data_IF_962989156931
#
_entry.id   IF_962989156931
#
_cell.length_a   1.000
_cell.length_b   1.000
_cell.length_c   1.000
_cell.angle_alpha   90.00
_cell.angle_beta   90.00
_cell.angle_gamma   90.00
#
_symmetry.space_group_name_H-M   'P 1'
#
loop_
_entity.id
_entity.type
_entity.pdbx_description
1 polymer ?
#
# COMPACT_ATOMS: atom_id res chain seq x y z
N UNK A 1 -28.48 -5.04 17.65
CA UNK A 1 -27.65 -5.29 16.35
C UNK A 1 -26.69 -4.87 16.74
N UNK A 2 -25.59 -5.23 16.10
CA UNK A 2 -24.34 -5.66 16.25
C UNK A 2 -23.65 -4.60 15.06
N UNK A 3 -22.44 -3.85 15.54
CA UNK A 3 -22.00 -3.24 14.22
C UNK A 3 -20.53 -3.32 14.61
N UNK A 4 -19.75 -3.43 14.13
CA UNK A 4 -17.99 -3.87 14.14
C UNK A 4 -17.59 -3.24 12.75
N UNK A 5 -16.47 -2.23 13.49
CA UNK A 5 -15.78 -1.77 12.49
C UNK A 5 -14.44 -2.29 12.35
N UNK A 6 -13.95 -2.07 11.14
CA UNK A 6 -12.31 -2.57 10.80
C UNK A 6 -11.24 -1.45 10.74
N UNK A 7 -11.68 -0.64 11.14
CA UNK A 7 -10.52 0.93 11.09
C UNK A 7 -10.29 1.10 12.44
N UNK A 8 -9.90 1.37 13.65
CA UNK A 8 -9.68 1.71 14.73
C UNK A 8 -10.05 3.47 14.62
N UNK A 9 -10.14 4.48 14.04
CA UNK A 9 -10.72 5.37 14.33
C UNK A 9 -12.37 5.65 13.82
N UNK A 10 -13.32 4.71 13.13
CA UNK A 10 -14.68 4.24 12.99
C UNK A 10 -15.43 4.08 14.42
N UNK A 11 -14.86 3.30 15.67
CA UNK A 11 -15.17 3.46 16.78
C UNK A 11 -15.43 5.10 17.19
N UNK A 12 -14.86 5.59 17.26
CA UNK A 12 -14.76 7.35 17.71
C UNK A 12 -15.90 7.95 16.99
N UNK A 13 -15.94 7.93 15.38
CA UNK A 13 -16.78 8.29 14.08
C UNK A 13 -18.01 8.28 15.02
N UNK A 14 -18.22 6.87 15.15
CA UNK A 14 -19.91 6.16 15.09
C UNK A 14 -20.37 6.53 15.86
N UNK A 15 -19.58 6.58 17.49
CA UNK A 15 -19.80 7.25 18.89
C UNK A 15 -20.43 8.31 18.71
N UNK A 16 -19.59 9.40 18.22
CA UNK A 16 -19.75 10.76 17.82
C UNK A 16 -21.39 11.08 16.90
N UNK A 17 -22.02 9.90 16.83
CA UNK A 17 -23.62 10.36 16.31
C UNK A 17 -23.83 9.11 16.47
N UNK A 18 -23.87 8.50 17.94
CA UNK A 18 -24.95 7.79 18.68
C UNK A 18 -24.85 6.35 18.27
N UNK A 19 -24.56 6.19 17.34
CA UNK A 19 -23.89 4.55 16.97
C UNK A 19 -22.75 3.64 18.06
N UNK A 20 -22.86 2.51 18.61
CA UNK A 20 -22.20 2.23 19.42
C UNK A 20 -21.62 1.09 18.39
N UNK A 21 -20.28 1.22 18.48
CA UNK A 21 -19.55 0.35 17.46
C UNK A 21 -18.22 -0.24 17.94
N UNK A 22 -18.05 -1.53 17.47
CA UNK A 22 -17.28 -2.42 18.68
C UNK A 22 -15.60 -2.59 17.40
N UNK A 23 -14.57 -2.55 18.00
CA UNK A 23 -13.66 -2.55 17.04
C UNK A 23 -12.43 -3.83 18.22
N UNK A 24 -12.23 -4.96 17.37
CA UNK A 24 -11.43 -6.24 17.78
C UNK A 24 -10.02 -6.29 16.86
N UNK A 25 -9.76 -5.38 16.18
CA UNK A 25 -8.48 -5.24 15.54
C UNK A 25 -8.58 -5.53 14.05
N UNK A 26 -7.66 -5.41 12.97
CA UNK A 26 -8.43 -5.08 11.78
C UNK A 26 -7.67 -6.54 11.10
N UNK A 27 -8.51 -7.14 10.46
CA UNK A 27 -8.58 -8.33 10.27
C UNK A 27 -6.97 -8.73 9.36
N UNK A 28 -6.49 -8.03 8.59
CA UNK A 28 -5.09 -7.86 7.98
C UNK A 28 -3.91 -8.37 8.94
N UNK A 29 -4.50 -8.05 10.47
CA UNK A 29 -3.62 -8.60 11.68
C UNK A 29 -3.64 -10.07 11.63
N UNK A 30 -4.75 -10.84 10.88
CA UNK A 30 -5.21 -12.67 11.01
C UNK A 30 -4.12 -13.13 10.00
N UNK A 31 -3.81 -12.45 8.73
CA UNK A 31 -3.13 -12.88 7.44
C UNK A 31 -2.02 -13.18 7.82
N UNK A 32 -1.85 -15.42 7.69
CA UNK A 32 -0.45 -15.84 8.14
C UNK A 32 0.61 -15.02 7.10
N UNK A 33 1.74 -15.11 7.17
CA UNK A 33 2.98 -15.11 7.03
C UNK A 33 3.45 -16.27 5.60
N UNK A 34 3.11 -16.10 4.43
CA UNK A 34 3.62 -17.03 3.28
C UNK A 34 4.85 -17.98 3.87
N UNK A 35 4.56 -19.85 3.35
CA UNK A 35 5.13 -19.86 3.32
C UNK A 35 6.80 -20.01 2.72
N UNK A 36 6.35 -19.13 1.17
CA UNK A 36 7.71 -19.09 0.34
C UNK A 36 8.91 -18.41 0.86
N UNK A 37 9.94 -18.88 1.12
CA UNK A 37 11.18 -18.34 1.86
C UNK A 37 11.37 -16.96 0.78
N UNK A 38 12.29 -15.69 1.01
CA UNK A 38 13.05 -15.17 0.10
C UNK A 38 13.82 -15.38 -1.04
N UNK A 39 14.38 -16.43 -0.68
CA UNK A 39 15.33 -17.32 -1.82
C UNK A 39 14.57 -17.89 -2.60
N UNK A 40 13.52 -18.33 -2.19
CA UNK A 40 12.70 -19.15 -3.63
C UNK A 40 11.87 -18.59 -4.28
N UNK A 41 11.96 -17.29 -3.91
CA UNK A 41 11.07 -16.08 -4.64
C UNK A 41 12.01 -15.27 -5.45
N UNK A 42 13.14 -15.26 -4.93
CA UNK A 42 14.88 -14.90 -6.24
C UNK A 42 14.97 -15.50 -7.02
N UNK A 43 14.81 -17.33 -6.52
CA UNK A 43 15.06 -17.95 -7.50
C UNK A 43 13.91 -18.01 -9.05
N UNK A 44 12.90 -18.35 -8.44
CA UNK A 44 11.75 -18.13 -9.45
C UNK A 44 11.61 -17.18 -10.43
N UNK A 45 12.28 -16.12 -9.85
CA UNK A 45 11.99 -14.70 -10.67
C UNK A 45 13.17 -14.60 -10.95
N UNK A 46 14.46 -15.11 -11.17
CA UNK A 46 15.50 -15.03 -11.57
C UNK A 46 16.05 -13.17 -11.08
N UNK A 47 15.92 -13.37 -10.44
CA UNK A 47 16.43 -11.79 -8.98
C UNK A 47 17.61 -11.91 -8.63
N UNK A 48 18.52 -10.84 -8.54
CA UNK A 48 19.63 -10.37 -8.04
C UNK A 48 19.48 -10.00 -6.18
N UNK A 49 20.03 -10.91 -5.23
CA UNK A 49 19.99 -10.49 -4.02
C UNK A 49 20.58 -9.26 -3.56
N UNK A 50 21.53 -8.58 -4.07
CA UNK A 50 22.49 -7.58 -4.41
C UNK A 50 21.80 -6.22 -4.88
N UNK A 51 20.78 -6.63 -5.65
CA UNK A 51 20.24 -5.01 -6.73
C UNK A 51 18.80 -4.80 -5.88
N UNK A 52 18.72 -3.77 -5.83
CA UNK A 52 17.06 -2.70 -5.03
C UNK A 52 16.32 -3.34 -6.10
N UNK A 53 15.34 -3.65 -5.27
CA UNK A 53 13.86 -3.82 -6.15
C UNK A 53 12.85 -2.88 -6.03
N UNK A 54 12.53 -2.36 -7.11
CA UNK A 54 11.23 -1.35 -7.29
C UNK A 54 9.78 -2.52 -7.00
N UNK A 55 8.49 -2.26 -6.01
CA UNK A 55 7.37 -3.15 -6.43
C UNK A 55 6.79 -1.62 -6.67
N UNK A 56 5.98 -2.44 -8.02
CA UNK A 56 4.76 -1.67 -8.74
C UNK A 56 3.43 -2.10 -8.00
N UNK A 57 2.74 -1.51 -7.21
CA UNK A 57 1.52 -2.18 -7.57
C UNK A 57 0.26 -0.60 -8.08
N UNK A 58 0.18 -0.92 -9.44
CA UNK A 58 -0.68 -0.08 -10.01
C UNK A 58 -2.08 0.37 -9.85
N UNK A 59 -2.49 -0.56 -9.06
CA UNK A 59 -4.43 -0.39 -9.12
C UNK A 59 -4.65 -2.39 -9.17
N UNK A 60 -5.99 -2.20 -8.98
CA UNK A 60 -6.95 -3.21 -8.98
C UNK A 60 -7.88 -3.22 -10.22
N UNK A 61 -7.86 -1.95 -10.67
CA UNK A 61 -8.94 -1.90 -12.11
C UNK A 61 -8.26 -1.74 -13.07
N UNK A 62 -8.83 -1.96 -13.95
CA UNK A 62 -8.27 -1.14 -15.41
C UNK A 62 -8.51 0.40 -16.01
N UNK A 63 -8.97 1.05 -15.12
CA UNK A 63 -9.35 2.40 -15.73
C UNK A 63 -8.26 3.30 -14.76
N UNK A 64 -8.05 2.21 -13.23
CA UNK A 64 -6.48 2.71 -12.61
C UNK A 64 -5.26 2.47 -13.70
N UNK A 65 -5.37 1.40 -13.78
CA UNK A 65 -4.04 1.17 -14.76
C UNK A 65 -3.86 1.95 -15.95
N UNK A 66 -4.79 2.06 -16.95
CA UNK A 66 -4.57 2.94 -17.81
C UNK A 66 -4.07 4.05 -17.79
N UNK A 67 -4.40 4.82 -16.64
CA UNK A 67 -4.10 5.98 -15.59
C UNK A 67 -2.71 6.38 -15.28
N UNK A 68 -2.25 5.02 -14.54
CA UNK A 68 -0.88 4.90 -13.24
C UNK A 68 0.03 4.27 -14.22
N UNK A 69 -0.38 3.48 -15.10
CA UNK A 69 1.04 2.75 -15.66
C UNK A 69 2.17 3.68 -16.23
N UNK A 70 1.57 4.06 -17.21
CA UNK A 70 2.04 5.31 -18.24
C UNK A 70 3.21 5.56 -17.50
N UNK A 71 2.59 6.52 -16.44
CA UNK A 71 3.19 7.38 -15.44
C UNK A 71 4.29 6.47 -15.02
N UNK A 72 4.10 5.73 -14.03
CA UNK A 72 5.21 4.42 -13.32
C UNK A 72 5.90 3.87 -14.80
N UNK A 73 5.80 3.62 -15.71
CA UNK A 73 7.22 2.81 -16.25
C UNK A 73 7.96 4.25 -16.88
N UNK A 74 7.51 5.27 -17.10
CA UNK A 74 8.39 6.32 -17.20
C UNK A 74 9.02 7.17 -15.67
N UNK A 75 8.83 6.76 -15.04
CA UNK A 75 9.36 6.59 -13.19
C UNK A 75 10.64 5.56 -13.26
N UNK A 76 9.96 4.73 -13.71
CA UNK A 76 11.41 3.50 -13.44
C UNK A 76 12.41 3.38 -14.77
N UNK A 77 12.12 4.62 -15.78
CA UNK A 77 13.07 4.95 -16.51
C UNK A 77 13.67 5.74 -15.94
N UNK A 78 12.99 6.44 -15.53
CA UNK A 78 14.00 7.70 -14.50
C UNK A 78 15.11 7.36 -13.44
N UNK A 79 14.65 6.44 -12.70
CA UNK A 79 15.70 5.41 -11.64
C UNK A 79 16.51 4.36 -11.77
N UNK A 80 16.21 4.18 -13.48
CA UNK A 80 17.17 3.49 -14.29
C UNK A 80 18.69 4.20 -14.16
N UNK A 81 18.12 5.36 -14.49
CA UNK A 81 19.76 6.23 -14.83
C UNK A 81 20.42 6.38 -13.70
N UNK A 82 19.47 6.33 -12.14
CA UNK A 82 20.72 6.69 -11.02
C UNK A 82 20.44 4.94 -10.76
N UNK A 83 20.09 4.36 -10.63
CA UNK A 83 20.30 2.60 -10.11
C UNK A 83 20.17 1.75 -11.20
N UNK A 84 21.18 1.42 -11.88
CA UNK A 84 21.68 1.10 -13.05
C UNK A 84 21.35 -0.67 -12.68
N UNK A 85 21.34 -0.98 -11.53
CA UNK A 85 20.97 -2.72 -10.84
C UNK A 85 19.08 -2.68 -10.48
N UNK A 86 18.58 -1.91 -10.96
CA UNK A 86 17.29 -1.81 -10.53
C UNK A 86 16.02 -2.56 -10.70
N UNK A 87 15.94 -3.69 -9.94
CA UNK A 87 14.71 -4.57 -10.56
C UNK A 87 13.42 -4.29 -10.49
N UNK A 88 12.41 -4.74 -11.41
CA UNK A 88 10.95 -3.99 -11.13
C UNK A 88 10.07 -5.75 -10.92
N UNK A 89 9.44 -5.86 -9.85
CA UNK A 89 8.36 -7.07 -9.62
C UNK A 89 7.15 -5.96 -9.47
N UNK A 90 5.92 -6.49 -10.33
CA UNK A 90 4.56 -5.92 -10.20
C UNK A 90 4.20 -6.89 -9.95
N UNK A 91 3.48 -5.99 -8.57
CA UNK A 91 2.10 -7.23 -8.38
C UNK A 91 0.54 -7.00 -9.23
N UNK A 92 0.86 -7.84 -9.61
CA UNK A 92 -0.35 -7.69 -10.87
C UNK A 92 -1.60 -8.64 -10.48
N UNK A 93 -2.71 -7.33 -10.49
CA UNK A 93 -4.00 -8.74 -10.25
C UNK A 93 -4.44 -9.11 -11.40
N UNK A 94 -5.24 -10.59 -11.26
CA UNK A 94 -5.69 -11.35 -11.86
C UNK A 94 -6.48 -10.49 -13.51
N UNK A 95 -7.53 -9.68 -13.04
CA UNK A 95 -8.67 -9.22 -13.68
C UNK A 95 -7.63 -7.83 -14.26
N UNK A 96 -6.79 -7.04 -14.82
CA UNK A 96 -6.42 -6.07 -15.11
C UNK A 96 -5.21 -6.90 -16.33
N UNK A 97 -4.75 -6.17 -17.27
CA UNK A 97 -4.04 -5.99 -18.46
C UNK A 97 -2.83 -4.55 -18.21
N UNK A 98 -2.08 -5.12 -18.68
CA UNK A 98 -0.40 -4.17 -18.33
C UNK A 98 -0.08 -3.63 -19.73
N UNK A 99 -0.14 -2.73 -20.71
CA UNK A 99 -0.21 -2.92 -21.94
C UNK A 99 1.63 -2.22 -21.91
N UNK A 100 2.34 -2.56 -22.77
CA UNK A 100 4.11 -2.50 -23.05
C UNK A 100 5.22 -2.51 -21.62
N UNK A 101 4.28 -3.61 -20.95
CA UNK A 101 4.93 -3.98 -20.34
C UNK A 101 6.53 -4.68 -20.79
N UNK A 102 7.44 -4.06 -19.63
CA UNK A 102 8.82 -4.57 -20.19
C UNK A 102 9.37 -6.02 -20.12
N UNK A 103 9.44 -6.82 -20.62
CA UNK A 103 9.82 -8.11 -20.60
C UNK A 103 11.16 -8.87 -19.67
N UNK A 104 11.60 -7.25 -19.11
CA UNK A 104 12.94 -7.38 -17.79
C UNK A 104 11.95 -7.55 -16.52
N UNK A 105 10.59 -7.08 -16.71
CA UNK A 105 10.01 -6.86 -15.40
C UNK A 105 8.84 -8.37 -14.43
N UNK A 106 9.44 -8.11 -13.56
CA UNK A 106 8.63 -9.70 -13.06
C UNK A 106 7.57 -9.56 -12.30
N UNK A 107 6.36 -10.43 -13.42
CA UNK A 107 5.08 -10.53 -12.69
C UNK A 107 5.09 -11.16 -11.39
N UNK A 108 4.16 -10.55 -10.99
CA UNK A 108 3.69 -11.48 -9.52
C UNK A 108 1.98 -11.49 -9.17
N UNK A 109 1.42 -12.60 -9.09
CA UNK A 109 -0.04 -12.51 -8.96
C UNK A 109 -0.59 -12.21 -7.74
N UNK A 110 0.28 -12.59 -6.65
CA UNK A 110 0.06 -12.57 -5.43
C UNK A 110 0.93 -11.14 -4.37
N UNK A 111 0.48 -9.90 -4.71
CA UNK A 111 0.90 -9.13 -4.53
C UNK A 111 1.73 -9.15 -3.05
N UNK A 112 1.18 -9.68 -1.44
CA UNK A 112 1.90 -9.75 -0.85
C UNK A 112 3.55 -10.49 -1.19
N UNK A 113 3.61 -11.45 -2.08
CA UNK A 113 4.74 -11.80 -2.22
C UNK A 113 5.80 -11.12 -2.68
N UNK A 114 5.31 -9.80 -3.56
CA UNK A 114 5.82 -8.86 -4.09
C UNK A 114 6.43 -7.57 -2.99
N UNK A 115 5.24 -7.29 -2.52
CA UNK A 115 5.80 -6.69 -1.45
C UNK A 115 6.61 -6.83 -0.27
N UNK A 116 7.02 -8.49 0.10
CA UNK A 116 7.86 -8.98 1.15
C UNK A 116 9.57 -8.86 0.73
N UNK A 117 9.69 -8.84 -0.79
CA UNK A 117 10.93 -8.66 -1.88
C UNK A 117 11.42 -7.16 -2.52
N UNK A 118 10.31 -6.45 -1.96
CA UNK A 118 10.72 -4.72 -2.40
C UNK A 118 11.57 -3.90 -1.67
N UNK A 119 12.35 -3.65 -1.92
CA UNK A 119 13.13 -2.21 -1.33
C UNK A 119 12.28 -1.38 -1.09
N UNK A 120 11.86 -1.01 -2.10
CA UNK A 120 10.94 0.46 -1.78
C UNK A 120 9.30 -0.03 -2.93
N UNK A 121 8.41 0.66 -2.41
CA UNK A 121 7.41 0.28 -3.31
C UNK A 121 6.52 1.54 -4.18
N UNK A 122 6.08 1.71 -5.19
CA UNK A 122 5.44 2.75 -5.88
C UNK A 122 4.16 2.31 -6.08
N UNK A 123 3.27 2.79 -5.01
CA UNK A 123 1.39 1.75 -4.61
C UNK A 123 -0.02 2.88 -5.03
N UNK A 124 -0.73 2.40 -5.90
CA UNK A 124 -1.49 3.47 -6.17
C UNK A 124 -2.19 3.12 -4.54
N UNK A 125 -3.10 4.15 -4.37
CA UNK A 125 -4.14 4.08 -3.33
C UNK A 125 -5.03 3.13 -3.18
N UNK A 126 -5.08 3.02 -2.12
CA UNK A 126 -6.24 1.64 -1.64
C UNK A 126 -5.68 0.80 -0.77
N UNK A 127 -6.60 -0.95 -0.24
CA UNK A 127 -5.65 -1.15 0.79
C UNK A 127 -4.69 -1.75 0.74
N UNK A 128 -4.28 -1.83 -0.25
CA UNK A 128 -2.49 -2.72 -0.67
C UNK A 128 -1.77 -1.79 0.13
N UNK A 129 -1.91 -0.04 0.37
CA UNK A 129 -1.11 0.85 0.97
C UNK A 129 -1.05 0.16 2.60
N UNK A 130 -2.02 -0.16 3.17
CA UNK A 130 -2.03 -0.90 4.61
C UNK A 130 -1.01 -2.15 4.46
N UNK A 131 -1.17 -3.23 3.67
CA UNK A 131 -0.72 -3.98 3.36
C UNK A 131 1.14 -4.09 3.25
N UNK A 132 1.32 -2.89 2.66
CA UNK A 132 2.51 -2.30 2.30
C UNK A 132 3.53 -1.91 4.23
N UNK A 133 2.69 -1.35 4.44
CA UNK A 133 3.02 -1.06 5.71
C UNK A 133 3.26 -2.14 6.94
N UNK A 134 2.21 -2.82 6.80
CA UNK A 134 1.99 -4.26 8.01
C UNK A 134 3.41 -5.46 7.47
N UNK A 135 3.48 -5.40 5.92
CA UNK A 135 4.95 -6.02 5.49
C UNK A 135 6.30 -5.33 5.52
N UNK A 136 6.40 -4.04 6.00
CA UNK A 136 7.35 -3.30 6.26
C UNK A 136 7.89 -2.58 4.78
N UNK A 137 7.55 -2.50 3.86
CA UNK A 137 7.71 -2.35 2.56
C UNK A 137 7.32 -0.62 2.75
N UNK A 138 8.70 0.64 2.94
CA UNK A 138 8.61 1.91 2.92
C UNK A 138 7.73 2.06 1.21
N UNK A 139 6.72 3.13 0.77
CA UNK A 139 6.15 3.14 -0.41
C UNK A 139 5.65 4.60 -0.66
N UNK A 140 5.14 4.90 -1.95
CA UNK A 140 5.25 6.45 -2.03
C UNK A 140 3.74 6.19 -2.48
N UNK A 141 2.86 6.16 -2.46
CA UNK A 141 1.34 6.46 -2.67
C UNK A 141 1.23 7.45 -3.76
N UNK A 142 0.46 6.48 -4.97
CA UNK A 142 0.36 7.52 -6.57
C UNK A 142 -1.19 7.04 -6.90
N UNK A 143 -1.96 8.53 -7.22
CA UNK A 143 -3.43 8.26 -7.63
C UNK A 143 -3.81 9.22 -8.24
N UNK A 144 -4.73 8.80 -9.17
CA UNK A 144 -5.03 9.65 -10.54
C UNK A 144 -6.32 9.31 -10.53
N UNK A 145 -7.26 10.39 -10.54
CA UNK A 145 -9.03 10.13 -10.61
C UNK A 145 -8.91 10.30 -12.03
N UNK A 146 -10.73 10.65 -12.66
CA UNK A 146 -10.86 11.45 -13.89
C UNK A 146 -10.95 12.65 -13.31
N UNK A 147 -10.50 13.61 -14.71
CA UNK A 147 -10.79 14.76 -13.56
C UNK A 147 -11.93 15.09 -13.47
N UNK A 148 -13.25 14.87 -14.08
CA UNK A 148 -14.66 15.08 -13.20
C UNK A 148 -14.53 14.63 -12.36
N UNK A 149 -14.03 13.29 -11.80
CA UNK A 149 -14.72 12.94 -10.82
C UNK A 149 -13.63 13.40 -9.50
N UNK A 150 -12.18 14.17 -9.58
CA UNK A 150 -11.55 14.52 -8.82
C UNK A 150 -12.05 15.75 -8.30
N UNK A 151 -13.23 16.84 -9.38
CA UNK A 151 -13.52 18.03 -9.44
C UNK A 151 -14.78 17.63 -8.42
N UNK A 152 -15.39 16.68 -8.37
CA UNK A 152 -16.37 15.88 -7.70
C UNK A 152 -15.94 15.76 -6.23
N UNK A 153 -15.22 15.31 -6.11
CA UNK A 153 -14.22 14.45 -4.77
C UNK A 153 -13.57 15.51 -4.27
N UNK A 154 -12.69 16.88 -4.84
CA UNK A 154 -12.41 17.95 -3.94
C UNK A 154 -13.18 18.64 -3.59
N UNK A 155 -14.66 18.92 -4.01
CA UNK A 155 -15.79 19.99 -3.43
C UNK A 155 -16.28 18.99 -2.56
N UNK A 156 -16.78 17.91 -2.66
CA UNK A 156 -17.60 17.27 -1.78
C UNK A 156 -16.67 16.17 -0.56
N UNK A 157 -15.84 15.89 -0.52
CA UNK A 157 -14.79 15.58 -0.21
C UNK A 157 -13.88 16.33 1.09
N UNK A 158 -14.03 16.70 2.84
CA UNK A 158 -12.92 17.06 3.28
C UNK A 158 -11.55 16.10 3.99
N UNK A 159 -11.25 15.36 3.34
CA UNK A 159 -10.05 14.78 4.03
C UNK A 159 -8.80 15.24 4.00
N UNK A 160 -8.17 15.08 4.76
CA UNK A 160 -6.87 15.81 4.55
C UNK A 160 -6.07 14.70 3.63
N UNK A 161 -5.80 13.39 3.94
CA UNK A 161 -5.39 12.69 3.08
C UNK A 161 -5.79 11.27 2.45
N UNK A 162 -5.23 10.71 1.59
CA UNK A 162 -5.84 10.05 0.32
C UNK A 162 -5.35 7.94 0.93
N UNK A 163 -3.87 7.92 0.94
CA UNK A 163 -3.89 6.98 1.78
C UNK A 163 -4.62 6.45 3.17
N UNK A 164 -4.87 4.64 2.80
CA UNK A 164 -5.38 4.24 4.55
C UNK A 164 -4.66 4.82 5.54
N UNK A 165 -3.25 4.61 5.36
CA UNK A 165 -2.37 4.97 6.47
C UNK A 165 -2.51 6.13 7.12
N UNK A 166 -2.37 7.36 6.51
CA UNK A 166 -2.48 8.39 6.46
C UNK A 166 -3.57 8.94 7.12
N UNK A 167 -4.76 8.43 6.81
CA UNK A 167 -6.02 8.72 7.79
C UNK A 167 -6.26 7.88 9.25
N UNK A 168 -5.54 6.70 9.32
CA UNK A 168 -5.73 6.00 10.12
C UNK A 168 -4.79 6.78 11.24
N UNK A 169 -3.57 7.26 11.17
CA UNK A 169 -2.82 8.22 11.66
C UNK A 169 -2.79 9.08 11.95
N UNK A 170 -3.73 10.19 11.28
CA UNK A 170 -4.32 11.42 11.10
C UNK A 170 -3.29 12.55 10.95
N UNK A 171 -2.18 11.72 10.23
CA UNK A 171 -0.62 12.62 9.78
C UNK A 171 -0.13 11.58 8.04
N UNK A 172 0.55 12.87 7.70
CA UNK A 172 1.60 12.28 6.63
C UNK A 172 1.92 10.80 7.32
N UNK A 173 2.46 9.70 7.26
CA UNK A 173 3.15 8.81 7.11
C UNK A 173 4.11 8.58 6.12
N UNK A 174 2.73 8.26 4.84
CA UNK A 174 3.36 8.20 3.66
C UNK A 174 3.31 9.29 2.87
N UNK A 175 4.09 9.20 1.62
CA UNK A 175 4.45 10.58 0.99
C UNK A 175 2.99 10.29 -0.35
N UNK A 176 2.21 10.96 -0.74
CA UNK A 176 1.25 10.67 -1.57
C UNK A 176 1.10 12.20 -2.19
N UNK A 177 1.10 11.45 -3.71
CA UNK A 177 1.41 12.34 -4.96
C UNK A 177 -0.51 12.17 -5.51
N UNK A 178 -0.60 13.00 -5.66
CA UNK A 178 -2.01 13.28 -6.06
C UNK A 178 -2.29 13.74 -7.41
N UNK A 179 -3.36 13.23 -8.51
CA UNK A 179 -3.40 13.86 -9.54
C UNK A 179 -2.03 15.04 -10.50
N UNK A 180 -2.02 16.33 -10.50
CA UNK A 180 -0.98 16.96 -11.48
C UNK A 180 0.72 16.37 -10.18
N UNK A 181 0.22 16.17 -9.10
CA UNK A 181 1.81 15.54 -8.74
C UNK A 181 1.94 14.69 -8.97
N UNK A 182 1.21 13.44 -9.41
CA UNK A 182 1.27 12.18 -9.80
C UNK A 182 1.99 12.28 -11.21
N UNK A 183 3.63 12.82 -11.30
CA UNK A 183 4.35 13.11 -12.29
C UNK A 183 5.89 12.00 -12.25
N UNK A 184 6.20 12.00 -13.15
CA UNK A 184 7.42 10.85 -13.05
C UNK A 184 8.48 11.60 -12.13
N UNK A 185 9.11 12.81 -12.84
CA UNK A 185 9.84 13.80 -12.22
C UNK A 185 9.72 13.60 -10.27
N UNK A 186 9.03 14.20 -10.17
CA UNK A 186 8.24 14.37 -8.64
C UNK A 186 8.33 13.08 -7.85
N UNK A 187 7.74 12.01 -8.52
CA UNK A 187 8.40 10.30 -8.10
C UNK A 187 9.16 10.04 -7.88
N UNK A 188 10.02 10.41 -8.45
CA UNK A 188 11.44 9.88 -8.81
C UNK A 188 12.16 10.77 -7.55
N UNK A 189 12.07 12.44 -7.56
CA UNK A 189 12.39 12.82 -6.15
C UNK A 189 11.51 12.68 -4.87
N UNK A 190 10.66 12.21 -4.65
CA UNK A 190 10.16 11.87 -3.71
C UNK A 190 10.52 10.21 -3.18
N UNK A 191 11.03 9.38 -4.12
CA UNK A 191 11.17 7.83 -3.70
C UNK A 191 12.37 7.54 -3.59
N UNK A 192 13.36 8.32 -4.31
CA UNK A 192 14.99 7.92 -4.31
C UNK A 192 15.33 7.89 -3.28
N UNK A 193 15.01 8.70 -1.74
CA UNK A 193 15.69 8.82 -0.98
C UNK A 193 15.15 7.63 0.34
N UNK A 194 14.37 6.89 -0.66
CA UNK A 194 13.80 5.60 0.41
C UNK A 194 14.28 4.48 -0.26
N UNK A 195 14.89 4.42 -1.34
CA UNK A 195 16.05 3.65 -1.43
C UNK A 195 17.60 3.22 -0.84
N UNK A 196 17.70 4.82 -0.16
CA UNK A 196 18.56 4.72 0.65
C UNK A 196 18.18 4.40 2.16
N UNK A 197 18.86 2.82 2.28
CA UNK A 197 18.97 2.11 3.92
C UNK A 197 18.99 2.98 4.85
N UNK A 198 19.45 4.05 5.04
CA UNK A 198 20.26 5.36 6.25
C UNK A 198 19.56 6.67 5.98
N UNK A 199 18.42 6.58 5.25
CA UNK A 199 17.81 7.60 4.90
C UNK A 199 17.06 7.96 6.19
N UNK A 200 17.01 9.10 7.10
CA UNK A 200 16.32 9.42 8.21
C UNK A 200 14.63 9.43 7.33
N UNK A 201 13.66 9.82 6.01
CA UNK A 201 12.72 9.66 5.71
C UNK A 201 12.15 8.11 6.10
N UNK A 202 13.46 7.20 5.28
CA UNK A 202 12.96 5.70 6.04
C UNK A 202 12.65 5.63 7.15
N UNK A 203 13.67 5.71 8.02
CA UNK A 203 14.13 5.45 9.38
C UNK A 203 12.41 5.71 9.98
N UNK A 204 12.08 7.27 9.71
CA UNK A 204 11.19 7.48 10.51
C UNK A 204 9.67 6.67 9.98
N UNK A 205 9.48 6.37 8.17
CA UNK A 205 8.50 5.76 8.34
C UNK A 205 8.11 4.25 8.46
N UNK A 206 9.23 3.74 9.20
CA UNK A 206 9.31 2.35 9.77
C UNK A 206 8.56 2.65 11.19
N UNK A 207 9.47 3.66 11.90
CA UNK A 207 8.73 4.03 13.04
C UNK A 207 7.45 4.02 13.08
N UNK A 208 7.02 5.01 12.02
CA UNK A 208 5.40 5.14 12.07
C UNK A 208 4.59 4.13 11.69
N UNK A 209 5.35 2.88 11.14
CA UNK A 209 4.54 1.57 10.25
C UNK A 209 4.56 0.82 12.05
N UNK A 210 5.32 1.14 12.66
CA UNK A 210 5.55 0.60 13.98
C UNK A 210 4.15 0.95 15.22
N UNK A 211 3.95 2.01 14.74
CA UNK A 211 3.16 2.45 16.12
C UNK A 211 1.78 2.36 14.94
N UNK A 212 1.27 2.02 13.15
CA UNK A 212 0.33 1.70 12.93
C UNK A 212 -0.12 0.38 13.17
N UNK A 213 1.03 -0.28 13.04
CA UNK A 213 0.58 -1.72 13.81
C UNK A 213 0.18 -1.99 14.92
N UNK A 214 0.49 -1.42 15.78
CA UNK A 214 0.05 -1.51 17.16
C UNK A 214 -1.06 -0.44 16.87
N UNK A 215 -1.77 -0.02 16.44
CA UNK A 215 -2.92 0.47 16.29
C UNK A 215 -3.96 -0.45 15.98
N UNK A 216 -3.68 -1.36 15.00
CA UNK A 216 -4.37 -1.88 14.13
C UNK A 216 -4.56 -3.17 14.89
N UNK A 217 -4.12 -3.55 16.37
CA UNK A 217 -4.13 -4.68 17.15
C UNK A 217 -3.59 -5.65 17.30
N UNK A 218 -3.70 -7.23 17.78
CA UNK A 218 -3.16 -8.07 17.48
C UNK A 218 -3.90 -9.39 17.12
N UNK A 219 -3.27 -10.51 16.54
CA UNK A 219 -3.47 -11.34 16.02
C UNK A 219 -4.26 -11.79 16.59
N UNK A 220 -5.25 -12.73 15.90
CA UNK A 220 -6.85 -13.44 16.47
C UNK A 220 -8.19 -12.80 16.52
N UNK A 221 -8.29 -11.36 15.64
CA UNK A 221 -9.34 -10.58 15.24
C UNK A 221 -10.76 -11.34 14.99
N UNK A 222 -10.02 -12.31 13.99
CA UNK A 222 -11.85 -13.13 13.53
C UNK A 222 -12.14 -14.16 15.12
N UNK A 223 -11.31 -14.51 15.56
CA UNK A 223 -11.59 -15.05 16.78
C UNK A 223 -12.20 -14.40 17.87
N UNK A 224 -11.82 -13.44 18.61
CA UNK A 224 -12.28 -12.03 19.09
C UNK A 224 -13.77 -11.60 18.50
N UNK A 225 -14.13 -11.82 17.25
CA UNK A 225 -14.85 -11.24 16.50
C UNK A 225 -16.46 -12.22 16.82
N UNK A 226 -16.04 -13.27 16.36
CA UNK A 226 -16.89 -14.76 16.91
C UNK A 226 -17.06 -15.07 18.27
N UNK A 227 -16.27 -14.56 18.74
CA UNK A 227 -17.33 -14.79 20.32
C UNK A 227 -17.90 -13.49 21.12
N UNK A 228 -17.20 -12.70 20.52
CA UNK A 228 -18.59 -11.30 20.74
C UNK A 228 -19.44 -11.46 19.92
N UNK A 229 -19.56 -11.81 18.90
CA UNK A 229 -21.18 -12.68 17.96
C UNK A 229 -22.25 -13.74 18.79
N UNK A 230 -21.46 -14.78 19.10
CA UNK A 230 -21.98 -15.64 19.58
C UNK A 230 -22.63 -15.05 21.46
N UNK A 231 -21.58 -14.25 22.43
CA UNK A 231 -22.11 -14.09 23.62
C UNK A 231 -23.24 -12.89 23.41
N UNK A 232 -23.84 -12.37 22.46
CA UNK A 232 -24.86 -11.95 22.10
C UNK A 232 -25.94 -12.31 21.52
N UNK A 233 -25.92 -13.62 21.18
CA UNK A 233 -26.70 -14.76 20.49
C UNK A 233 -27.35 -15.59 21.59
N UNK A 234 -26.62 -15.97 22.68
CA UNK A 234 -27.19 -16.82 24.06
C UNK A 234 -27.92 -15.51 24.63
#
# INVERSE_FOLDING_TARGET
DQTISIFPFEKDWFASRGLNVEYFGHPFMDIEHMDETTKSFYKRHSLDLNSPILTLLPGSRQQEIDRHWPIFLETVNLLREQYLNLQVVVGKASNIDLDNCPSNFKIERDAKKAMLVGTVGLVSSGTATLECAIEGLPIVVCYKLFPLSWFITKTLVKVKHSSIINIIMDKQVVPELLQDDMNPKLILKTIAPLFDMESEKRKKMFLEYEKLKKSLGSPGVYMRVAESILEKTT
#
